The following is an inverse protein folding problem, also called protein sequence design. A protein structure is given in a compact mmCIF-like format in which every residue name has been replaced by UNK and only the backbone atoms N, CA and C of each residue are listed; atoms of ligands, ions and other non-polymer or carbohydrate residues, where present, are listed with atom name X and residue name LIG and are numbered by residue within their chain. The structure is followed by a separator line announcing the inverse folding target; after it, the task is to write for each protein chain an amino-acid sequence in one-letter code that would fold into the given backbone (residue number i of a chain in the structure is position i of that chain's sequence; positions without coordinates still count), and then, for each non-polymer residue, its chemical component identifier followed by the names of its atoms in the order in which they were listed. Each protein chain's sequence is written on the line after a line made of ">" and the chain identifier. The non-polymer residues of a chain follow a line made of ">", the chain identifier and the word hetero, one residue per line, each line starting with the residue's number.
data_IF_030878890004
#
_entry.id   IF_030878890004
#
_cell.length_a   1.000
_cell.length_b   1.000
_cell.length_c   1.000
_cell.angle_alpha   90.00
_cell.angle_beta   90.00
_cell.angle_gamma   90.00
#
_symmetry.space_group_name_H-M   'P 1'
#
loop_
_entity.id
_entity.type
_entity.pdbx_description
1 polymer ?
#
# COMPACT_ATOMS: atom_id res chain seq x y z
N UNK A 1 -51.05 -73.55 -54.56
CA UNK A 1 -51.48 -73.84 -56.19
C UNK A 1 -51.76 -72.83 -56.63
N UNK A 2 -51.38 -72.94 -58.21
CA UNK A 2 -51.28 -71.85 -59.41
C UNK A 2 -50.97 -70.23 -59.22
N UNK A 3 -49.84 -69.94 -59.82
CA UNK A 3 -49.82 -69.69 -61.33
C UNK A 3 -50.00 -68.33 -61.93
N UNK A 4 -48.95 -67.86 -62.60
CA UNK A 4 -49.13 -66.61 -63.32
C UNK A 4 -50.02 -65.56 -63.75
N UNK A 5 -49.27 -64.17 -64.22
CA UNK A 5 -49.12 -63.87 -65.03
C UNK A 5 -48.32 -63.03 -65.55
N UNK A 6 -47.69 -63.31 -66.74
CA UNK A 6 -46.46 -62.19 -67.23
C UNK A 6 -47.26 -61.20 -68.41
N UNK A 7 -46.63 -60.03 -68.33
CA UNK A 7 -46.42 -59.20 -69.93
C UNK A 7 -45.50 -58.09 -70.19
N UNK A 8 -45.03 -57.60 -70.61
CA UNK A 8 -43.24 -56.63 -70.75
C UNK A 8 -44.08 -55.52 -70.79
N UNK A 9 -43.03 -54.20 -70.81
CA UNK A 9 -41.79 -53.31 -71.68
C UNK A 9 -43.11 -52.04 -71.86
N UNK A 10 -42.36 -50.99 -71.64
CA UNK A 10 -41.53 -50.18 -72.80
C UNK A 10 -40.98 -49.05 -72.17
N UNK A 11 -39.94 -48.47 -73.19
CA UNK A 11 -38.63 -47.81 -72.43
C UNK A 11 -38.70 -45.92 -71.75
N UNK A 12 -37.38 -46.11 -71.27
CA UNK A 12 -36.84 -44.74 -71.04
C UNK A 12 -37.47 -43.49 -69.96
N UNK A 13 -36.69 -42.99 -69.75
CA UNK A 13 -36.33 -41.59 -69.03
C UNK A 13 -36.20 -41.84 -67.84
N UNK A 14 -34.80 -41.85 -67.92
CA UNK A 14 -33.87 -41.78 -66.53
C UNK A 14 -33.73 -40.28 -66.27
N UNK A 15 -34.86 -40.26 -64.52
CA UNK A 15 -34.53 -38.69 -63.96
C UNK A 15 -34.15 -39.01 -62.62
N UNK A 16 -32.64 -38.30 -62.34
CA UNK A 16 -32.25 -38.60 -60.88
C UNK A 16 -33.05 -37.73 -59.95
N UNK A 17 -33.89 -38.44 -58.95
CA UNK A 17 -34.17 -37.67 -57.38
C UNK A 17 -33.33 -37.76 -56.88
N UNK A 18 -32.34 -36.51 -56.43
CA UNK A 18 -31.90 -36.29 -55.44
C UNK A 18 -32.88 -36.31 -53.87
N UNK A 19 -32.77 -37.08 -53.47
CA UNK A 19 -33.21 -37.66 -52.15
C UNK A 19 -32.79 -36.34 -51.02
N UNK A 20 -33.16 -35.33 -50.59
CA UNK A 20 -32.52 -34.52 -49.75
C UNK A 20 -32.67 -34.92 -48.34
N UNK A 21 -31.72 -35.33 -47.63
CA UNK A 21 -31.26 -35.58 -46.52
C UNK A 21 -31.41 -34.36 -45.61
N UNK A 22 -32.04 -34.42 -44.98
CA UNK A 22 -32.39 -33.50 -43.72
C UNK A 22 -31.24 -33.65 -43.18
N UNK A 23 -30.59 -32.85 -42.94
CA UNK A 23 -28.56 -32.44 -42.06
C UNK A 23 -29.66 -31.82 -40.81
N UNK A 24 -29.71 -32.89 -39.64
CA UNK A 24 -29.61 -32.15 -38.65
C UNK A 24 -28.89 -31.79 -37.73
N UNK A 25 -28.52 -29.93 -38.13
CA UNK A 25 -27.55 -29.60 -37.23
C UNK A 25 -27.58 -29.78 -36.06
N UNK A 26 -26.84 -30.34 -35.25
CA UNK A 26 -26.38 -30.16 -33.80
C UNK A 26 -26.97 -28.89 -33.21
N UNK A 27 -28.16 -28.59 -32.47
CA UNK A 27 -28.25 -27.85 -31.65
C UNK A 27 -27.48 -27.01 -31.13
N UNK A 28 -27.17 -26.02 -31.22
CA UNK A 28 -25.92 -25.27 -30.98
C UNK A 28 -26.19 -24.61 -29.42
N UNK A 29 -25.41 -24.92 -28.15
CA UNK A 29 -25.98 -24.95 -27.07
C UNK A 29 -26.22 -23.50 -27.00
N UNK A 30 -26.98 -22.63 -26.46
CA UNK A 30 -26.65 -21.66 -26.43
C UNK A 30 -25.46 -21.05 -25.59
N UNK A 31 -24.57 -20.25 -25.86
CA UNK A 31 -23.48 -19.64 -24.58
C UNK A 31 -24.52 -19.24 -23.75
N UNK A 32 -24.21 -19.18 -22.58
CA UNK A 32 -24.76 -18.34 -21.53
C UNK A 32 -24.01 -17.27 -21.66
N UNK A 33 -25.02 -16.13 -22.11
CA UNK A 33 -25.01 -14.68 -22.39
C UNK A 33 -23.60 -13.66 -20.81
N UNK A 34 -22.49 -13.95 -21.01
CA UNK A 34 -22.19 -13.21 -20.43
C UNK A 34 -22.61 -12.51 -19.48
N UNK A 35 -23.22 -12.23 -17.69
CA UNK A 35 -23.40 -11.63 -17.21
C UNK A 35 -22.93 -9.92 -17.31
N UNK A 36 -23.67 -8.98 -17.66
CA UNK A 36 -23.15 -7.97 -18.27
C UNK A 36 -22.28 -7.42 -16.71
N UNK A 37 -21.10 -7.20 -16.94
CA UNK A 37 -19.84 -6.62 -15.78
C UNK A 37 -21.08 -5.70 -14.83
N UNK A 38 -21.07 -5.81 -13.47
CA UNK A 38 -21.17 -4.42 -13.07
C UNK A 38 -20.58 -3.20 -13.46
N UNK A 39 -21.10 -1.88 -13.00
CA UNK A 39 -20.36 -0.69 -13.97
C UNK A 39 -19.84 -0.30 -12.86
N UNK A 40 -18.74 0.10 -13.06
CA UNK A 40 -17.42 0.38 -12.28
C UNK A 40 -17.74 1.19 -11.16
N UNK A 41 -16.92 1.32 -9.91
CA UNK A 41 -17.30 1.82 -8.87
C UNK A 41 -17.40 3.30 -9.47
N UNK A 42 -18.22 4.56 -8.57
CA UNK A 42 -18.05 5.47 -8.74
C UNK A 42 -16.90 6.14 -7.72
N UNK A 43 -16.73 5.68 -7.19
CA UNK A 43 -15.26 5.61 -5.84
C UNK A 43 -14.78 4.61 -5.40
N UNK A 44 -13.06 4.93 -6.45
CA UNK A 44 -11.91 3.85 -5.70
C UNK A 44 -11.22 4.81 -4.78
N UNK A 45 -10.74 2.63 -3.81
CA UNK A 45 -9.88 3.18 -2.56
C UNK A 45 -8.71 2.68 -2.86
N UNK A 46 -7.47 3.78 -3.34
CA UNK A 46 -6.11 3.07 -3.64
C UNK A 46 -5.44 3.21 -2.02
N UNK A 47 -4.95 1.45 -1.91
CA UNK A 47 -3.91 1.37 -0.92
C UNK A 47 -2.88 2.05 -0.95
N UNK A 48 -2.32 2.35 -0.22
CA UNK A 48 -1.27 3.47 -0.19
C UNK A 48 -0.32 2.19 1.14
N UNK A 49 -0.84 2.07 1.82
CA UNK A 49 0.74 0.97 2.73
C UNK A 49 0.71 -0.19 2.02
N UNK A 50 1.91 -0.51 2.20
CA UNK A 50 2.30 -1.92 1.05
C UNK A 50 2.83 -3.06 2.28
N UNK A 51 3.48 -2.91 3.49
CA UNK A 51 3.40 -3.88 4.40
C UNK A 51 2.69 -4.18 5.64
N UNK A 52 1.89 -4.42 4.97
CA UNK A 52 0.45 -5.30 6.03
C UNK A 52 0.88 -6.75 6.34
N UNK A 53 0.31 -7.17 7.69
CA UNK A 53 0.58 -8.26 8.35
C UNK A 53 -0.69 -8.93 9.78
N UNK A 54 -0.48 -9.71 9.66
CA UNK A 54 -1.38 -9.83 11.40
C UNK A 54 -0.95 -9.57 12.72
N UNK A 55 -2.88 -8.68 12.92
CA UNK A 55 -2.43 -8.08 14.55
C UNK A 55 -2.99 -6.85 13.80
N UNK A 56 -2.83 -5.59 14.56
CA UNK A 56 -2.33 -4.20 14.75
C UNK A 56 -2.23 -3.26 13.41
N UNK A 57 -2.48 -2.86 12.57
CA UNK A 57 -1.84 -2.26 11.64
C UNK A 57 -2.54 -0.67 10.92
N UNK A 58 -1.73 0.18 11.11
CA UNK A 58 -1.98 1.62 10.76
C UNK A 58 -2.22 1.36 8.88
N UNK A 59 -3.10 1.74 8.86
CA UNK A 59 -3.32 1.79 6.87
C UNK A 59 -3.59 3.27 6.66
N UNK A 60 -3.06 3.43 5.80
CA UNK A 60 -3.01 4.51 4.82
C UNK A 60 -3.55 4.34 3.45
N UNK A 61 -4.75 5.15 2.95
CA UNK A 61 -5.26 5.15 1.81
C UNK A 61 -6.08 6.77 1.11
N UNK A 62 -6.39 6.46 -0.17
CA UNK A 62 -6.45 7.60 -0.87
C UNK A 62 -8.01 7.02 -1.31
N UNK A 63 -8.57 8.10 -1.59
CA UNK A 63 -10.09 7.53 -2.42
C UNK A 63 -9.90 8.94 -3.91
N UNK A 64 -10.57 8.21 -4.92
CA UNK A 64 -10.50 9.05 -6.46
C UNK A 64 -11.69 8.69 -6.76
N UNK A 65 -12.26 9.41 -7.43
CA UNK A 65 -13.65 9.04 -8.39
C UNK A 65 -13.08 8.28 -9.76
N UNK A 66 -14.46 7.72 -10.66
CA UNK A 66 -14.16 7.43 -11.75
C UNK A 66 -12.79 8.42 -12.75
N UNK A 67 -12.68 9.44 -12.79
CA UNK A 67 -11.40 10.02 -13.36
C UNK A 67 -10.11 10.07 -12.68
N UNK A 68 -10.07 9.72 -11.62
CA UNK A 68 -8.58 9.33 -10.93
C UNK A 68 -8.74 10.57 -10.06
N UNK A 69 -9.79 11.43 -9.72
CA UNK A 69 -9.79 13.28 -9.01
C UNK A 69 -9.92 12.78 -7.44
N UNK A 70 -8.81 13.25 -6.65
CA UNK A 70 -9.11 12.55 -5.41
C UNK A 70 -10.57 13.00 -4.44
N UNK A 71 -10.79 12.13 -4.08
CA UNK A 71 -11.82 12.56 -2.90
C UNK A 71 -11.80 12.95 -1.67
N UNK A 72 -11.51 14.08 -0.80
CA UNK A 72 -11.39 14.14 0.15
C UNK A 72 -12.55 13.97 1.14
N UNK A 73 -12.58 13.30 2.32
CA UNK A 73 -13.77 13.17 3.67
C UNK A 73 -12.98 13.62 4.63
N UNK A 74 -13.42 14.25 5.76
CA UNK A 74 -12.69 14.21 6.89
C UNK A 74 -12.63 12.74 7.79
N UNK A 75 -13.89 11.81 7.66
CA UNK A 75 -13.71 10.83 8.26
C UNK A 75 -14.72 9.89 7.33
N UNK A 76 -14.29 8.89 7.22
CA UNK A 76 -15.18 7.47 6.50
C UNK A 76 -15.44 6.60 7.66
N UNK A 77 -16.72 5.80 7.44
CA UNK A 77 -16.44 4.27 8.04
C UNK A 77 -15.81 3.19 7.11
N UNK A 78 -14.93 2.29 7.63
CA UNK A 78 -14.35 0.63 7.20
C UNK A 78 -14.98 -0.11 7.78
N UNK A 79 -14.69 -1.27 6.18
CA UNK A 79 -14.91 -2.51 6.84
C UNK A 79 -13.88 -3.43 6.16
N UNK A 80 -12.96 -3.79 6.63
CA UNK A 80 -12.25 -4.83 6.29
C UNK A 80 -12.98 -5.94 5.99
N UNK A 81 -12.36 -6.63 4.68
CA UNK A 81 -13.33 -8.00 4.27
C UNK A 81 -12.41 -8.87 3.76
N UNK A 82 -12.73 -10.04 4.52
CA UNK A 82 -11.31 -11.24 4.29
C UNK A 82 -12.03 -11.85 3.15
N UNK A 83 -11.02 -12.20 2.49
CA UNK A 83 -11.80 -12.46 0.65
C UNK A 83 -11.47 -14.51 0.86
N UNK A 84 -12.36 -15.04 1.32
CA UNK A 84 -11.65 -17.09 1.27
C UNK A 84 -11.64 -17.31 -0.28
N UNK A 85 -10.28 -17.87 -0.27
CA UNK A 85 -10.31 -18.55 -1.67
C UNK A 85 -11.39 -19.50 -2.03
N UNK A 86 -11.60 -19.56 -3.47
CA UNK A 86 -12.95 -20.43 -3.99
C UNK A 86 -14.24 -19.95 -3.19
N UNK A 87 -14.33 -18.61 -2.50
CA UNK A 87 -16.03 -18.12 -2.17
C UNK A 87 -15.77 -16.91 -3.37
N UNK A 88 -17.48 -16.91 -3.22
CA UNK A 88 -17.88 -15.68 -3.67
C UNK A 88 -18.19 -14.16 -2.83
N UNK A 89 -18.71 -14.73 -1.71
CA UNK A 89 -18.65 -13.91 -0.51
C UNK A 89 -17.31 -13.68 0.19
N UNK A 90 -16.88 -12.47 1.10
CA UNK A 90 -15.96 -12.23 1.71
C UNK A 90 -16.56 -11.91 2.36
N UNK A 91 -16.09 -12.02 4.06
CA UNK A 91 -16.50 -11.78 5.50
C UNK A 91 -15.85 -10.46 5.95
N UNK A 92 -16.49 -9.60 6.73
CA UNK A 92 -16.31 -8.94 7.58
C UNK A 92 -15.64 -9.27 8.51
N UNK A 93 -14.59 -8.56 8.95
CA UNK A 93 -13.52 -9.41 10.27
C UNK A 93 -13.27 -8.03 10.99
N UNK A 94 -13.37 -7.26 10.58
CA UNK A 94 -12.97 -5.47 11.30
C UNK A 94 -13.86 -4.45 10.68
N UNK A 95 -13.97 -3.51 11.61
CA UNK A 95 -14.50 -1.85 11.06
C UNK A 95 -13.85 -1.32 11.74
N UNK A 96 -13.79 0.19 11.05
CA UNK A 96 -13.00 1.28 11.88
C UNK A 96 -13.75 2.43 11.22
N UNK A 97 -13.40 3.67 11.75
CA UNK A 97 -13.19 5.48 11.11
C UNK A 97 -11.60 5.35 11.25
N UNK A 98 -11.54 5.68 9.38
CA UNK A 98 -10.26 6.65 9.21
C UNK A 98 -10.74 8.17 9.54
N UNK A 99 -9.32 8.76 9.54
CA UNK A 99 -9.46 9.96 9.60
C UNK A 99 -8.03 10.66 8.04
N UNK A 100 -8.90 12.09 7.71
CA UNK A 100 -7.86 12.63 7.21
C UNK A 100 -6.76 13.23 7.95
N UNK A 101 -5.14 12.85 7.49
CA UNK A 101 -3.91 13.49 7.53
C UNK A 101 -4.10 14.43 6.44
N UNK A 102 -3.62 15.83 6.78
CA UNK A 102 -3.65 16.50 5.49
C UNK A 102 -1.75 16.80 5.54
N UNK A 103 -1.53 16.34 4.51
CA UNK A 103 0.09 16.90 3.75
C UNK A 103 0.15 18.47 4.23
N UNK A 104 1.50 18.80 4.81
CA UNK A 104 1.81 20.24 5.12
C UNK A 104 2.15 21.28 4.00
N UNK A 105 2.57 20.33 2.55
CA UNK A 105 2.97 21.15 1.49
C UNK A 105 1.50 21.95 0.66
N UNK A 106 0.20 21.68 1.26
CA UNK A 106 -0.93 21.69 0.85
C UNK A 106 -2.36 21.01 1.32
N UNK A 107 -3.49 21.22 0.93
CA UNK A 107 -5.26 20.70 1.42
C UNK A 107 -4.84 18.98 0.97
N UNK A 108 -4.06 18.79 0.33
CA UNK A 108 -3.82 17.14 -0.65
C UNK A 108 -3.39 16.67 0.79
N UNK A 109 -3.74 15.25 0.96
CA UNK A 109 -3.51 14.18 2.29
C UNK A 109 -4.14 13.15 1.87
N UNK A 110 -4.17 12.12 3.04
CA UNK A 110 -4.23 10.63 3.45
C UNK A 110 -5.22 10.21 4.11
N UNK A 111 -6.27 9.19 3.81
CA UNK A 111 -7.20 8.62 5.49
C UNK A 111 -6.31 7.94 6.05
N UNK A 112 -6.17 7.91 6.90
CA UNK A 112 -5.62 7.03 8.26
C UNK A 112 -6.48 6.44 8.79
N UNK A 113 -6.12 4.70 9.27
CA UNK A 113 -7.37 3.93 10.18
C UNK A 113 -5.99 2.90 10.79
N UNK A 114 -6.47 2.51 11.72
CA UNK A 114 -5.86 1.31 12.58
C UNK A 114 -7.35 0.19 12.09
N UNK A 115 -6.36 -0.74 11.70
CA UNK A 115 -7.36 -2.03 11.68
C UNK A 115 -6.24 -3.46 11.84
N UNK A 116 -7.04 -4.24 12.50
CA UNK A 116 -7.01 -5.30 13.19
C UNK A 116 -7.03 -6.81 12.14
N UNK A 117 -6.00 -7.36 11.64
CA UNK A 117 -5.89 -8.61 10.79
C UNK A 117 -5.72 -9.72 11.37
N UNK A 118 -6.60 -10.90 11.62
CA UNK A 118 -6.05 -12.15 11.73
C UNK A 118 -6.26 -13.43 10.94
N UNK A 119 -5.93 -13.11 9.77
CA UNK A 119 -5.71 -14.21 8.91
C UNK A 119 -5.09 -13.59 7.56
N UNK A 120 -3.69 -14.07 7.22
CA UNK A 120 -3.17 -13.88 6.09
C UNK A 120 -3.94 -14.04 4.26
N UNK A 121 -3.65 -13.43 3.42
CA UNK A 121 -4.21 -13.94 2.20
C UNK A 121 -4.66 -12.58 1.71
N UNK A 122 -5.89 -12.47 0.94
CA UNK A 122 -6.32 -11.37 -0.07
C UNK A 122 -7.26 -10.71 0.87
N UNK A 123 -7.54 -9.64 1.07
CA UNK A 123 -8.51 -8.92 2.05
C UNK A 123 -8.85 -7.64 0.88
N UNK A 124 -10.09 -6.75 1.44
CA UNK A 124 -10.67 -6.08 0.63
C UNK A 124 -11.12 -5.10 1.56
N UNK A 125 -10.95 -3.45 1.55
CA UNK A 125 -11.00 -2.20 2.22
C UNK A 125 -12.38 -1.74 1.59
N UNK A 126 -13.61 -2.06 2.38
CA UNK A 126 -14.83 -1.20 2.35
C UNK A 126 -14.81 -0.05 2.55
N UNK A 127 -15.45 1.01 2.07
CA UNK A 127 -15.02 2.77 2.84
C UNK A 127 -16.68 3.11 2.08
N UNK A 128 -17.23 3.32 3.31
CA UNK A 128 -18.75 4.36 2.81
C UNK A 128 -18.77 5.73 3.08
N UNK A 129 -19.19 6.30 1.97
CA UNK A 129 -18.45 7.32 1.12
C UNK A 129 -19.70 8.16 1.01
N UNK A 130 -19.05 8.97 0.24
CA UNK A 130 -20.52 9.83 -1.09
C UNK A 130 -19.75 9.95 -2.36
N UNK A 131 -20.78 9.49 -3.52
CA UNK A 131 -19.55 10.13 -4.69
C UNK A 131 -19.51 11.60 -4.81
N UNK A 132 -18.99 12.30 -6.30
CA UNK A 132 -19.09 12.96 -6.34
C UNK A 132 -20.52 14.23 -6.65
N UNK A 133 -21.40 13.40 -6.83
CA UNK A 133 -22.40 14.19 -6.54
C UNK A 133 -23.44 14.22 -5.52
N UNK A 134 -22.56 13.91 -4.84
CA UNK A 134 -23.16 13.48 -3.41
C UNK A 134 -24.02 12.46 -2.99
N UNK A 135 -24.39 11.43 -3.70
CA UNK A 135 -25.75 10.41 -3.86
C UNK A 135 -24.27 8.89 -2.60
N UNK A 136 -24.63 8.45 -1.95
CA UNK A 136 -24.30 7.37 -1.10
C UNK A 136 -23.56 6.23 -2.30
N UNK A 137 -22.63 6.15 -1.59
CA UNK A 137 -21.27 4.94 -2.51
C UNK A 137 -20.24 4.20 -1.37
N UNK A 138 -20.06 3.42 -2.16
CA UNK A 138 -18.54 2.45 -1.38
C UNK A 138 -17.52 2.51 -2.62
N UNK A 139 -16.69 2.98 -1.74
CA UNK A 139 -15.03 2.71 -2.64
C UNK A 139 -14.84 1.09 -2.12
N UNK A 140 -14.16 0.41 -2.97
CA UNK A 140 -13.25 -0.73 -2.47
C UNK A 140 -12.01 -0.50 -3.28
N UNK A 141 -11.17 -1.21 -2.43
CA UNK A 141 -9.75 -1.35 -2.94
C UNK A 141 -9.22 -2.78 -1.86
N UNK A 142 -8.41 -3.55 -2.90
CA UNK A 142 -7.78 -5.07 -2.69
C UNK A 142 -6.37 -4.70 -1.89
N UNK A 143 -6.21 -5.65 -1.12
CA UNK A 143 -4.63 -5.77 -0.94
C UNK A 143 -4.43 -6.79 -0.47
N UNK A 144 -3.00 -7.25 0.15
CA UNK A 144 -2.52 -8.44 1.09
C UNK A 144 -2.48 -8.21 2.12
N UNK A 145 -2.60 -9.33 3.14
CA UNK A 145 -1.98 -9.27 4.27
C UNK A 145 -1.39 -10.37 4.25
N UNK A 146 0.35 -10.55 4.71
CA UNK A 146 1.19 -11.44 5.09
C UNK A 146 1.19 -11.43 6.58
N UNK A 147 1.94 -12.62 6.60
CA UNK A 147 2.34 -13.15 8.18
C UNK A 147 2.86 -12.45 8.86
N UNK A 148 4.04 -11.96 8.32
CA UNK A 148 4.78 -10.89 9.55
C UNK A 148 5.32 -10.18 7.74
N UNK A 149 5.62 -8.68 8.78
CA UNK A 149 5.88 -7.57 7.80
C UNK A 149 7.00 -7.43 6.99
N UNK A 150 7.24 -7.08 6.06
CA UNK A 150 8.96 -7.21 5.52
C UNK A 150 9.86 -6.37 6.23
N UNK A 151 9.36 -5.45 6.89
CA UNK A 151 9.74 -4.45 7.60
C UNK A 151 10.04 -5.28 9.28
N UNK A 152 10.81 -4.51 10.02
CA UNK A 152 11.19 -4.71 11.65
C UNK A 152 9.87 -5.10 12.56
N UNK A 153 9.80 -5.66 12.27
CA UNK A 153 7.78 -6.15 13.13
C UNK A 153 7.87 -5.74 14.86
N UNK A 154 7.04 -5.30 15.41
CA UNK A 154 6.62 -4.26 16.49
C UNK A 154 7.02 -5.56 17.36
N UNK A 155 8.36 -5.39 18.65
CA UNK A 155 8.79 -5.63 19.37
C UNK A 155 10.42 -6.62 19.21
N UNK A 156 10.18 -6.61 17.99
CA UNK A 156 11.29 -7.19 17.64
C UNK A 156 12.76 -6.08 17.95
N UNK A 157 14.56 -6.35 17.55
CA UNK A 157 15.25 -5.84 17.80
C UNK A 157 15.66 -4.74 16.56
N UNK A 158 15.64 -3.80 17.04
CA UNK A 158 15.95 -2.78 15.50
C UNK A 158 17.34 -3.59 15.14
N UNK A 159 17.17 -3.18 13.47
CA UNK A 159 18.62 -3.29 13.34
C UNK A 159 19.33 -2.61 13.87
N UNK A 160 20.50 -3.15 14.26
CA UNK A 160 21.93 -2.49 14.78
C UNK A 160 22.76 -1.72 13.15
N UNK A 161 22.10 -0.69 12.24
CA UNK A 161 22.77 -0.33 11.32
C UNK A 161 23.39 0.95 11.66
N UNK A 162 24.87 0.69 11.03
CA UNK A 162 25.72 1.72 10.87
C UNK A 162 25.64 3.00 9.78
N UNK A 163 24.76 3.79 10.02
CA UNK A 163 24.81 5.02 9.56
C UNK A 163 25.58 6.29 9.69
N UNK A 164 25.55 6.78 8.48
CA UNK A 164 26.63 8.12 8.58
C UNK A 164 25.95 9.39 9.11
N UNK A 165 27.03 9.92 9.72
CA UNK A 165 27.07 11.35 11.36
C UNK A 165 27.54 12.49 10.48
N UNK A 166 27.17 13.64 10.81
CA UNK A 166 27.66 15.11 10.61
C UNK A 166 29.07 15.30 11.20
N UNK A 167 29.73 14.30 11.93
CA UNK A 167 31.25 14.35 12.61
C UNK A 167 32.29 14.55 11.57
N UNK A 168 32.82 15.64 11.43
CA UNK A 168 33.93 15.69 10.72
C UNK A 168 34.09 15.71 9.10
N UNK A 169 32.37 16.40 9.10
CA UNK A 169 31.24 16.47 7.49
C UNK A 169 31.89 18.04 7.39
N UNK A 170 32.45 18.65 6.08
CA UNK A 170 31.94 20.35 6.02
C UNK A 170 30.61 20.39 5.49
N UNK A 171 30.38 19.30 4.98
CA UNK A 171 28.67 19.41 4.49
C UNK A 171 28.09 18.60 4.54
N UNK A 172 27.18 18.73 5.10
CA UNK A 172 25.75 17.66 5.15
C UNK A 172 25.07 17.64 3.80
N UNK A 173 25.25 17.94 2.77
CA UNK A 173 25.00 17.29 1.56
C UNK A 173 24.94 16.28 1.32
N UNK A 174 26.07 15.86 1.33
CA UNK A 174 27.10 14.40 1.27
C UNK A 174 26.00 12.97 1.89
N UNK A 175 25.23 13.56 2.79
CA UNK A 175 24.71 12.29 3.82
C UNK A 175 23.10 12.89 3.66
N UNK A 176 22.28 13.39 3.57
CA UNK A 176 21.30 14.21 3.48
C UNK A 176 20.91 14.92 2.10
N UNK A 177 19.99 14.97 1.12
CA UNK A 177 19.27 15.64 0.06
C UNK A 177 18.28 16.72 0.90
N UNK A 178 18.15 16.72 2.23
CA UNK A 178 17.42 17.86 2.85
C UNK A 178 18.40 19.28 2.12
N UNK A 179 17.28 19.95 1.84
CA UNK A 179 17.96 21.86 1.69
C UNK A 179 18.45 22.68 2.83
N UNK A 180 17.57 21.94 3.76
CA UNK A 180 17.63 22.88 5.19
C UNK A 180 17.46 22.05 6.20
N UNK A 181 19.09 21.17 6.13
CA UNK A 181 19.21 19.97 7.35
C UNK A 181 19.19 20.43 8.68
N UNK A 182 18.64 19.36 9.58
CA UNK A 182 18.60 19.94 11.07
C UNK A 182 19.81 19.42 11.60
N UNK A 183 20.95 19.58 12.09
CA UNK A 183 22.24 19.16 11.95
C UNK A 183 22.37 18.03 13.43
N UNK A 184 21.36 18.06 14.55
CA UNK A 184 20.96 17.16 15.23
C UNK A 184 20.44 15.88 15.07
N UNK A 185 19.87 15.93 14.09
CA UNK A 185 19.40 14.71 13.21
C UNK A 185 20.35 13.71 12.68
N UNK A 186 22.23 14.12 13.00
CA UNK A 186 22.82 13.30 12.66
C UNK A 186 24.19 13.19 13.60
N UNK A 187 23.49 13.28 14.68
CA UNK A 187 24.74 13.42 15.52
C UNK A 187 25.38 12.23 16.12
N UNK A 188 24.13 10.89 15.80
CA UNK A 188 24.41 9.99 16.31
C UNK A 188 24.49 8.68 14.92
N UNK A 189 25.21 7.73 14.87
CA UNK A 189 24.18 6.91 14.14
C UNK A 189 23.56 5.75 14.87
N UNK A 190 22.58 4.75 14.01
CA UNK A 190 21.55 4.15 14.88
C UNK A 190 21.96 3.21 16.04
N UNK A 191 23.13 2.56 15.35
CA UNK A 191 24.20 1.52 16.27
C UNK A 191 24.49 2.79 17.86
N UNK A 192 25.06 3.16 17.73
CA UNK A 192 25.54 4.57 18.68
C UNK A 192 23.93 5.12 19.58
N UNK A 193 23.15 5.15 18.68
CA UNK A 193 21.88 5.92 19.23
C UNK A 193 21.28 4.56 20.33
N UNK A 194 21.44 3.35 19.69
CA UNK A 194 20.72 2.03 20.43
C UNK A 194 21.56 2.09 22.05
N UNK A 195 22.88 2.44 22.00
CA UNK A 195 23.34 2.25 22.93
C UNK A 195 23.53 2.81 24.11
N UNK A 196 22.80 4.07 24.09
CA UNK A 196 22.50 5.52 24.74
C UNK A 196 21.63 5.09 26.10
N UNK A 197 20.75 3.74 25.96
CA UNK A 197 19.69 3.55 26.69
C UNK A 197 18.10 4.46 26.66
N UNK A 198 18.34 5.48 25.79
CA UNK A 198 17.17 5.86 25.49
C UNK A 198 16.48 5.65 24.21
N UNK A 199 15.33 5.73 24.49
CA UNK A 199 14.45 5.80 22.92
C UNK A 199 15.18 6.40 21.78
N UNK A 200 14.29 5.76 20.84
CA UNK A 200 14.95 6.59 19.52
C UNK A 200 13.63 6.80 18.28
N UNK A 201 13.84 7.40 17.70
CA UNK A 201 12.99 8.46 16.68
C UNK A 201 13.93 8.02 15.27
N UNK A 202 13.67 7.09 14.54
CA UNK A 202 14.00 7.44 13.22
C UNK A 202 13.18 7.87 12.00
N UNK A 203 13.62 8.38 11.38
CA UNK A 203 13.03 8.80 9.85
C UNK A 203 14.20 8.26 8.48
N UNK A 204 13.68 7.04 7.54
CA UNK A 204 13.91 7.11 6.50
C UNK A 204 13.20 8.08 5.43
N UNK A 205 14.38 8.59 4.73
CA UNK A 205 12.99 9.70 3.88
C UNK A 205 14.52 10.23 2.77
N UNK A 206 14.17 9.95 1.48
CA UNK A 206 14.92 11.22 0.87
C UNK A 206 13.98 12.79 0.72
N UNK A 207 14.20 13.53 0.83
CA UNK A 207 13.77 15.30 1.44
C UNK A 207 13.53 15.91 -0.18
N UNK A 208 14.47 15.85 -1.00
CA UNK A 208 14.11 16.61 -1.96
C UNK A 208 13.56 15.65 -3.11
N UNK A 209 14.05 14.60 -3.25
CA UNK A 209 13.38 14.08 -4.31
C UNK A 209 12.84 12.72 -4.37
N UNK A 210 12.28 12.33 -3.46
CA UNK A 210 10.87 11.56 -3.11
C UNK A 210 9.64 11.92 -4.11
N UNK A 211 8.87 10.70 -4.49
CA UNK A 211 7.88 11.00 -5.43
C UNK A 211 6.42 11.47 -5.04
N UNK A 212 6.68 11.21 -3.53
CA UNK A 212 5.13 11.73 -2.86
C UNK A 212 4.71 12.96 -2.64
N UNK A 213 6.50 13.73 -2.41
CA UNK A 213 7.36 14.91 -1.83
C UNK A 213 6.34 15.29 -0.03
N UNK A 214 6.19 13.82 -0.06
CA UNK A 214 6.03 13.65 1.95
C UNK A 214 7.41 13.74 2.43
N UNK A 215 8.52 13.36 2.14
CA UNK A 215 9.70 12.74 3.17
C UNK A 215 10.23 14.67 3.43
N UNK A 216 10.31 15.11 2.66
CA UNK A 216 11.10 16.73 3.38
C UNK A 216 10.11 16.71 4.57
N UNK A 217 8.69 17.13 4.42
CA UNK A 217 8.05 17.47 5.34
C UNK A 217 8.16 16.51 6.79
N UNK A 218 8.27 14.70 6.54
CA UNK A 218 8.23 14.01 7.33
C UNK A 218 9.20 14.28 8.19
N UNK A 219 10.53 14.37 7.41
CA UNK A 219 11.84 14.93 8.35
C UNK A 219 11.71 16.39 9.37
N UNK A 220 10.92 17.34 8.33
CA UNK A 220 10.50 18.69 9.59
C UNK A 220 9.90 17.98 10.86
N UNK A 221 9.11 17.23 10.70
CA UNK A 221 8.05 16.48 11.76
C UNK A 221 8.70 16.39 12.73
N UNK A 222 9.45 15.03 12.19
CA UNK A 222 10.72 14.32 13.13
C UNK A 222 11.52 15.61 14.20
N UNK A 223 12.37 16.52 13.30
CA UNK A 223 12.79 17.98 14.19
C UNK A 223 11.77 18.43 14.79
N UNK A 224 11.05 18.88 14.29
CA UNK A 224 9.51 19.68 15.68
C UNK A 224 9.60 18.94 17.25
N UNK A 225 9.39 17.25 16.23
CA UNK A 225 9.42 16.55 17.87
C UNK A 225 10.79 16.43 18.30
N UNK A 226 11.81 16.23 17.96
CA UNK A 226 12.96 16.44 18.31
C UNK A 226 13.24 17.72 19.75
N UNK A 227 12.37 18.73 19.19
CA UNK A 227 12.54 20.09 19.79
C UNK A 227 12.20 19.75 21.22
N UNK A 228 11.15 18.47 21.09
CA UNK A 228 10.42 18.54 22.49
C UNK A 228 10.79 17.39 23.73
N UNK A 229 11.51 16.30 22.81
CA UNK A 229 12.17 15.52 23.99
C UNK A 229 13.83 15.63 23.42
N UNK A 230 14.24 16.07 23.15
CA UNK A 230 15.89 15.77 22.73
C UNK A 230 16.62 15.56 23.90
N UNK A 231 15.64 15.89 25.38
CA UNK A 231 16.45 15.40 26.36
C UNK A 231 16.63 14.15 26.77
N UNK A 232 15.39 13.35 26.40
CA UNK A 232 15.02 12.24 27.02
C UNK A 232 14.84 10.73 25.64
N UNK A 233 14.99 11.36 24.45
CA UNK A 233 14.82 10.77 23.07
C UNK A 233 16.29 11.18 22.11
N UNK A 234 16.59 9.71 21.26
CA UNK A 234 17.72 10.29 20.07
C UNK A 234 16.72 10.37 18.76
N UNK A 235 16.86 11.45 18.13
CA UNK A 235 16.70 11.29 16.92
C UNK A 235 17.60 11.27 15.63
N UNK A 236 17.46 10.42 14.44
CA UNK A 236 18.46 10.41 13.77
C UNK A 236 17.35 10.15 12.32
N UNK A 237 17.73 11.19 11.25
CA UNK A 237 17.09 10.94 9.72
C UNK A 237 18.70 10.15 9.00
N UNK A 238 17.79 9.35 8.34
CA UNK A 238 18.57 8.32 7.27
C UNK A 238 18.37 9.04 5.78
N UNK A 239 19.13 9.01 4.95
CA UNK A 239 18.85 9.36 3.51
C UNK A 239 18.66 8.12 2.75
N UNK A 240 17.67 7.21 2.46
CA UNK A 240 17.56 6.04 1.53
C UNK A 240 18.54 6.00 0.27
N UNK A 241 19.13 7.29 -0.22
CA UNK A 241 20.10 6.92 -1.47
C UNK A 241 21.45 7.38 -0.61
N UNK A 242 22.61 6.58 -1.14
CA UNK A 242 24.23 6.88 -1.34
C UNK A 242 24.74 7.89 -2.28
N UNK A 243 25.16 8.98 -1.47
CA UNK A 243 25.92 10.21 -2.28
C UNK A 243 24.51 11.40 -2.85
N UNK A 244 23.47 11.74 -2.01
CA UNK A 244 22.35 12.35 -2.50
C UNK A 244 22.76 13.62 -3.39
N UNK A 245 24.24 14.07 -2.58
CA UNK A 245 25.09 15.56 -3.63
C UNK A 245 24.99 14.88 -4.90
N UNK A 246 25.02 13.92 -5.17
CA UNK A 246 25.13 13.62 -6.65
C UNK A 246 24.21 12.97 -7.31
N UNK A 247 22.75 13.14 -6.63
CA UNK A 247 21.70 12.47 -7.16
C UNK A 247 20.94 14.28 -8.53
N UNK A 248 21.34 14.04 -9.72
CA UNK A 248 21.00 14.80 -10.58
C UNK A 248 19.35 14.65 -11.41
N UNK A 249 18.86 16.19 -11.38
CA UNK A 249 17.61 15.47 -11.17
C UNK A 249 16.49 15.05 -10.10
N UNK A 250 15.24 13.95 -11.06
CA UNK A 250 14.56 13.07 -9.93
C UNK A 250 15.27 11.21 -10.23
N UNK A 251 16.45 11.41 -10.55
CA UNK A 251 17.28 10.14 -10.51
C UNK A 251 17.82 9.91 -9.76
N UNK A 252 17.80 8.68 -8.17
CA UNK A 252 19.33 8.39 -7.87
C UNK A 252 19.86 7.78 -8.85
N UNK A 253 21.17 8.36 -8.98
CA UNK A 253 23.01 7.91 -9.49
C UNK A 253 23.22 6.48 -8.20
N UNK A 254 23.78 6.60 -7.41
CA UNK A 254 23.99 5.49 -6.21
C UNK A 254 23.06 4.71 -6.00
N UNK A 255 23.28 3.83 -5.39
CA UNK A 255 22.20 2.77 -4.47
C UNK A 255 21.73 3.03 -3.43
N UNK A 256 21.06 2.18 -2.87
CA UNK A 256 20.45 2.32 -1.42
C UNK A 256 21.16 2.46 -0.37
N UNK A 257 21.07 3.19 1.24
CA UNK A 257 22.19 3.74 1.65
C UNK A 257 22.05 1.99 2.64
N UNK A 258 22.91 1.55 3.11
CA UNK A 258 23.19 -0.14 3.75
C UNK A 258 21.86 -0.45 4.91
N UNK A 259 21.46 0.87 5.61
CA UNK A 259 20.48 1.15 6.42
C UNK A 259 19.02 0.16 5.85
N UNK A 260 18.76 1.19 4.90
CA UNK A 260 17.44 0.52 3.88
C UNK A 260 17.24 -0.96 3.60
N UNK A 261 18.29 -1.03 3.46
CA UNK A 261 18.29 -2.97 3.11
C UNK A 261 18.41 -3.57 4.12
N UNK A 262 18.93 -3.21 5.10
CA UNK A 262 19.64 -3.97 6.72
C UNK A 262 17.61 -3.53 7.54
N UNK A 263 16.92 -3.02 7.33
CA UNK A 263 15.54 -2.58 7.43
C UNK A 263 14.61 -3.18 6.61
N UNK A 264 15.31 -3.66 5.32
CA UNK A 264 14.06 -4.26 4.13
C UNK A 264 12.81 -3.26 3.66
N UNK A 265 13.20 -2.08 3.69
CA UNK A 265 12.25 -1.13 3.57
C UNK A 265 11.80 -0.96 2.30
N UNK A 266 10.32 -1.49 1.82
CA UNK A 266 9.78 -1.22 0.72
C UNK A 266 9.43 0.05 -0.42
N UNK A 267 8.90 0.95 0.82
CA UNK A 267 8.98 2.44 0.41
C UNK A 267 9.70 3.79 1.23
N UNK A 268 9.32 4.71 0.71
CA UNK A 268 9.75 6.29 1.96
C UNK A 268 8.66 6.88 1.96
N UNK A 269 8.09 7.91 2.47
CA UNK A 269 9.05 7.80 4.07
C UNK A 269 8.30 6.38 5.41
N UNK A 270 9.42 6.02 5.83
CA UNK A 270 9.16 5.14 7.46
C UNK A 270 9.88 5.85 8.37
N UNK A 271 8.86 5.78 9.52
CA UNK A 271 9.44 6.24 10.47
C UNK A 271 9.04 5.49 11.86
N UNK A 272 10.34 4.78 12.59
CA UNK A 272 10.27 4.06 13.44
C UNK A 272 10.57 4.57 14.95
N UNK A 273 10.16 3.81 15.59
CA UNK A 273 10.29 4.23 17.20
C UNK A 273 10.46 3.47 18.22
N UNK A 274 11.88 3.26 18.70
CA UNK A 274 12.58 2.52 19.10
C UNK A 274 12.79 2.42 20.59
N UNK A 275 12.05 1.68 21.67
CA UNK A 275 11.98 1.86 23.16
C UNK A 275 13.68 1.39 23.54
N UNK A 276 13.85 1.92 24.96
CA UNK A 276 15.05 1.74 25.58
C UNK A 276 15.79 0.49 25.86
N UNK A 277 15.17 -0.61 24.99
CA UNK A 277 15.86 -1.65 24.95
C UNK A 277 16.38 -2.40 23.65
N UNK A 278 16.13 -1.43 23.24
CA UNK A 278 16.48 -1.23 21.45
C UNK A 278 15.13 -2.23 20.68
N UNK A 279 13.80 -2.17 20.98
CA UNK A 279 12.98 -2.73 20.45
C UNK A 279 11.95 -2.01 19.66
N UNK A 280 12.02 -2.32 18.09
CA UNK A 280 10.74 -1.36 17.97
C UNK A 280 9.26 -1.81 18.64
N UNK A 281 9.33 -0.57 18.94
CA UNK A 281 7.90 -0.17 19.52
C UNK A 281 6.68 0.06 18.63
N UNK A 282 7.17 0.93 17.82
CA UNK A 282 5.94 1.97 16.27
C UNK A 282 6.54 1.35 15.30
N UNK A 283 5.83 1.53 14.45
CA UNK A 283 6.63 1.66 13.10
C UNK A 283 5.56 2.32 12.13
N UNK A 284 5.80 3.44 11.09
CA UNK A 284 4.67 4.56 10.67
C UNK A 284 5.35 4.25 8.85
N UNK A 285 4.81 3.76 8.21
CA UNK A 285 4.62 3.75 6.48
C UNK A 285 3.87 4.94 6.25
N UNK A 286 4.46 5.94 5.12
CA UNK A 286 4.31 7.09 4.86
C UNK A 286 4.03 8.18 6.00
N UNK A 287 3.76 9.52 5.37
CA UNK A 287 3.90 10.73 6.40
C UNK A 287 2.61 10.49 7.48
N UNK A 288 3.61 11.02 8.92
CA UNK A 288 3.04 10.74 9.74
C UNK A 288 2.97 11.92 10.40
N UNK A 289 1.80 12.13 11.38
CA UNK A 289 1.77 13.40 12.17
C UNK A 289 2.92 13.65 13.30
N UNK A 290 2.93 14.90 14.01
CA UNK A 290 3.70 14.86 15.09
C UNK A 290 2.72 14.71 16.08
N UNK A 291 1.96 14.41 16.19
CA UNK A 291 0.64 13.79 17.15
C UNK A 291 0.64 12.35 16.93
N UNK A 292 0.68 11.94 16.31
CA UNK A 292 0.98 9.98 16.26
C UNK A 292 2.54 9.83 16.84
N UNK A 293 3.58 10.69 16.22
CA UNK A 293 4.99 9.65 16.73
C UNK A 293 4.94 10.48 18.46
N UNK A 294 4.49 11.44 18.77
CA UNK A 294 4.54 11.65 20.01
C UNK A 294 3.64 11.20 20.91
N UNK A 295 2.47 10.53 20.75
CA UNK A 295 1.74 9.88 21.21
C UNK A 295 2.89 8.41 21.60
N UNK A 296 3.14 7.77 20.54
CA UNK A 296 4.01 6.56 20.35
C UNK A 296 5.32 6.72 21.11
N UNK A 297 6.05 7.90 21.13
CA UNK A 297 7.31 8.09 21.78
C UNK A 297 6.92 7.96 23.27
N UNK A 298 6.16 8.51 23.40
CA UNK A 298 5.47 8.96 25.20
C UNK A 298 5.49 7.73 25.53
N UNK A 299 4.91 6.79 25.14
CA UNK A 299 4.35 5.30 25.38
C UNK A 299 5.96 4.48 26.06
N UNK A 300 7.10 5.11 25.41
CA UNK A 300 8.37 4.42 25.89
C UNK A 300 9.21 5.12 26.27
N UNK A 301 8.88 6.28 27.28
CA UNK A 301 9.94 7.67 27.52
C UNK A 301 9.93 7.42 29.01
#
# INVERSE_FOLDING_TARGET
>A
MAVKAWRPGFLWGMWLLLAVACSAAPASTPIPAATPLPPPPEVNVIIITQDLALGSNRMVFGLVDRDGMPLRRDKAQLRAIYLTPGQQEGEVRDTGVAEFKQWPAGPQGVLTATMNFDRTGFWQLAVDTTGPDGSPAVGLGAFEVKEKTETPSLGDPAPRSVTPTGEGLDDLSTITSSTEPDPDLYRLSIDQALDTGKPLVVVFATPAFCVSATCGPQVEIVSQVKEKFSDRANFIHVEVFENPHLIEGNRPTGGLAPAVNEWNLPSEPWTFIIDKQGKVHAKFEQFTTAEEIEAALREVL
#
